data_IF_899801555386
#
_entry.id   IF_899801555386
#
_cell.length_a   1.000
_cell.length_b   1.000
_cell.length_c   1.000
_cell.angle_alpha   90.00
_cell.angle_beta   90.00
_cell.angle_gamma   90.00
#
_symmetry.space_group_name_H-M   'P 1'
#
loop_
_entity.id
_entity.type
_entity.pdbx_description
1 polymer ?
#
# COMPACT_ATOMS: atom_id res chain seq x y z
N UNK A 1 -21.75 8.65 6.12
CA UNK A 1 -21.13 8.63 4.60
C UNK A 1 -20.25 7.20 4.38
N UNK A 2 -21.06 6.74 3.31
CA UNK A 2 -20.05 5.18 3.12
C UNK A 2 -18.53 5.52 2.05
N UNK A 3 -18.01 4.79 2.17
CA UNK A 3 -16.45 4.81 0.94
C UNK A 3 -16.80 3.62 0.05
N UNK A 4 -16.55 3.83 -1.19
CA UNK A 4 -16.79 2.53 -1.66
C UNK A 4 -15.02 1.96 -2.37
N UNK A 5 -14.73 1.21 -1.84
CA UNK A 5 -13.40 0.62 -1.72
C UNK A 5 -13.11 -0.97 -2.29
N UNK A 6 -12.54 -0.77 -3.77
CA UNK A 6 -12.02 -1.82 -4.73
C UNK A 6 -10.81 -1.42 -5.32
N UNK A 7 -10.67 -2.80 -6.04
CA UNK A 7 -9.61 -3.17 -7.24
C UNK A 7 -10.09 -3.30 -8.30
N UNK A 8 -9.19 -2.59 -9.21
CA UNK A 8 -9.79 -2.46 -10.68
C UNK A 8 -8.90 -3.12 -11.53
N UNK A 9 -9.12 -3.40 -12.87
CA UNK A 9 -8.67 -3.22 -14.02
C UNK A 9 -7.68 -4.75 -13.52
N UNK A 10 -7.70 -6.02 -13.26
CA UNK A 10 -6.56 -7.08 -12.63
C UNK A 10 -5.74 -6.70 -12.08
N UNK A 11 -6.18 -5.77 -11.09
CA UNK A 11 -4.89 -5.59 -10.19
C UNK A 11 -4.24 -4.29 -10.11
N UNK A 12 -4.66 -3.94 -11.37
CA UNK A 12 -3.91 -2.43 -11.35
C UNK A 12 -4.22 -1.08 -10.85
N UNK A 13 -5.34 -1.02 -10.19
CA UNK A 13 -5.78 0.12 -9.27
C UNK A 13 -5.95 -0.21 -7.95
N UNK A 14 -6.15 0.66 -7.04
CA UNK A 14 -6.87 0.47 -6.11
C UNK A 14 -7.48 1.96 -6.42
N UNK A 15 -8.83 1.73 -5.86
CA UNK A 15 -10.04 2.48 -6.21
C UNK A 15 -10.95 2.84 -5.13
N UNK A 16 -11.24 4.34 -5.19
CA UNK A 16 -12.20 4.97 -3.61
C UNK A 16 -12.82 5.57 -3.87
N UNK A 17 -13.97 5.58 -4.01
CA UNK A 17 -15.25 6.28 -4.64
C UNK A 17 -15.27 6.41 -6.15
N UNK A 18 -14.94 5.11 -6.28
CA UNK A 18 -14.73 5.05 -8.25
C UNK A 18 -13.43 5.59 -8.85
N UNK A 19 -13.07 6.56 -8.37
CA UNK A 19 -11.66 7.08 -9.02
C UNK A 19 -10.61 6.41 -8.31
N UNK A 20 -9.61 6.51 -9.58
CA UNK A 20 -8.20 5.69 -9.20
C UNK A 20 -7.28 6.31 -8.71
N UNK A 21 -6.90 6.11 -7.41
CA UNK A 21 -6.02 6.44 -6.94
C UNK A 21 -4.82 6.20 -6.65
N UNK A 22 -4.23 4.81 -6.73
CA UNK A 22 -2.87 4.01 -6.36
C UNK A 22 -2.85 3.69 -7.54
N UNK A 23 -1.45 3.43 -8.20
CA UNK A 23 -1.31 3.01 -9.54
C UNK A 23 -0.37 1.93 -9.18
N UNK A 24 -0.20 0.62 -10.37
CA UNK A 24 0.74 -0.73 -10.13
C UNK A 24 1.57 0.52 -10.85
N UNK A 25 3.25 0.28 -11.14
CA UNK A 25 4.50 0.21 -11.71
C UNK A 25 4.76 2.22 -10.68
N UNK A 26 4.23 2.60 -9.62
CA UNK A 26 4.93 3.31 -8.70
C UNK A 26 5.87 2.49 -8.06
N UNK A 27 7.23 3.55 -7.65
CA UNK A 27 8.36 2.62 -7.22
C UNK A 27 7.79 3.29 -5.57
N UNK A 28 7.85 2.26 -4.38
CA UNK A 28 7.71 3.17 -3.24
C UNK A 28 8.94 2.37 -2.35
N UNK A 29 8.86 3.03 -1.42
CA UNK A 29 10.17 2.90 -0.88
C UNK A 29 9.86 2.94 0.86
N UNK A 30 9.76 1.17 1.11
CA UNK A 30 9.11 0.65 2.19
C UNK A 30 10.18 0.24 3.42
N UNK A 31 9.80 0.09 4.32
CA UNK A 31 10.55 -0.38 5.41
C UNK A 31 11.20 -1.93 5.35
N UNK A 32 11.64 -3.21 5.94
CA UNK A 32 11.79 -4.12 5.50
C UNK A 32 10.45 -4.83 5.28
N UNK A 33 10.60 -5.65 4.03
CA UNK A 33 9.42 -6.49 3.93
C UNK A 33 9.78 -8.03 4.00
N UNK A 34 8.65 -8.61 4.44
CA UNK A 34 8.44 -10.13 4.94
C UNK A 34 9.21 -11.09 3.46
N UNK A 35 9.09 -10.78 2.27
CA UNK A 35 10.15 -11.48 0.96
C UNK A 35 11.08 -10.99 1.14
N UNK A 36 11.43 -9.84 1.54
CA UNK A 36 13.15 -10.03 1.00
C UNK A 36 13.83 -8.79 2.46
N UNK A 37 14.83 -9.08 2.87
CA UNK A 37 15.95 -8.94 3.84
C UNK A 37 16.76 -7.20 3.81
N UNK A 38 16.18 -6.37 2.90
CA UNK A 38 16.59 -5.43 2.69
C UNK A 38 16.14 -4.79 4.00
N UNK A 39 17.04 -3.60 4.61
CA UNK A 39 16.46 -2.58 5.63
C UNK A 39 15.40 -1.75 5.38
N UNK A 40 15.58 -1.07 3.94
CA UNK A 40 14.95 -0.62 3.39
C UNK A 40 14.34 -0.61 1.97
N UNK A 41 13.04 -1.10 1.63
CA UNK A 41 12.77 -1.89 0.01
C UNK A 41 12.55 -0.51 -0.60
N UNK A 42 12.96 -0.37 -1.98
CA UNK A 42 12.97 -0.12 -3.23
C UNK A 42 11.83 -0.92 -4.15
N UNK A 43 10.63 -0.36 -3.65
CA UNK A 43 9.42 -1.84 -4.09
C UNK A 43 8.97 -1.33 -5.61
N UNK A 44 8.90 -2.00 -6.35
CA UNK A 44 7.83 -1.99 -7.81
C UNK A 44 6.77 -2.88 -7.38
N UNK A 45 5.68 -1.90 -7.56
CA UNK A 45 4.11 -2.48 -7.43
C UNK A 45 3.74 -3.24 -8.84
N UNK A 46 3.64 -4.31 -9.06
CA UNK A 46 3.30 -5.10 -10.32
C UNK A 46 1.77 -5.53 -10.21
N UNK A 47 0.73 -6.07 -9.02
CA UNK A 47 -0.40 -6.24 -8.52
C UNK A 47 -0.68 -5.91 -7.51
N UNK A 48 -2.31 -5.22 -7.22
CA UNK A 48 -2.71 -5.37 -5.99
C UNK A 48 -3.48 -6.72 -5.85
N UNK A 49 -3.41 -6.93 -4.89
CA UNK A 49 -4.26 -8.30 -4.05
C UNK A 49 -5.66 -7.76 -3.22
N UNK A 50 -5.15 -7.41 -2.33
CA UNK A 50 -6.46 -6.81 -1.67
C UNK A 50 -6.08 -5.85 -1.04
N UNK A 51 -7.36 -4.87 -0.46
CA UNK A 51 -8.00 -3.37 -0.42
C UNK A 51 -8.67 -3.34 1.07
N UNK A 52 -8.33 -2.84 1.97
CA UNK A 52 -9.20 -3.01 3.30
C UNK A 52 -9.15 -1.29 4.00
N UNK A 53 -9.53 -1.26 5.03
CA UNK A 53 -9.58 -0.23 5.91
C UNK A 53 -8.93 -0.32 7.25
N UNK A 54 -7.86 0.26 8.13
CA UNK A 54 -8.25 -0.03 9.48
C UNK A 54 -8.20 1.45 10.01
N UNK A 55 -9.47 1.49 10.54
CA UNK A 55 -10.07 2.58 10.96
C UNK A 55 -10.29 3.44 9.80
N UNK A 56 -9.34 4.68 10.03
CA UNK A 56 -9.49 5.11 8.93
C UNK A 56 -8.06 5.49 7.46
N UNK A 57 -7.21 4.74 8.00
CA UNK A 57 -6.17 4.01 7.14
C UNK A 57 -6.77 3.35 5.43
N UNK A 58 -6.68 3.57 4.63
CA UNK A 58 -6.71 2.97 3.69
C UNK A 58 -5.45 2.12 3.65
N UNK A 59 -5.54 0.80 3.61
CA UNK A 59 -4.02 -0.16 3.17
C UNK A 59 -4.68 -1.23 1.94
N UNK A 60 -3.34 -1.63 1.41
CA UNK A 60 -3.51 -2.64 0.84
C UNK A 60 -2.30 -3.54 0.38
N UNK A 61 -2.70 -4.73 0.00
CA UNK A 61 -1.61 -6.12 0.16
C UNK A 61 -1.16 -5.90 -1.71
N UNK A 62 0.27 -6.35 -1.70
CA UNK A 62 0.48 -6.26 -3.33
C UNK A 62 1.49 -6.85 -3.50
N UNK A 63 1.75 -7.95 -5.08
CA UNK A 63 2.50 -8.50 -5.21
C UNK A 63 3.52 -6.82 -6.18
N UNK A 64 4.91 -7.30 -5.85
CA UNK A 64 5.86 -6.27 -6.48
C UNK A 64 7.43 -6.98 -5.89
N UNK A 65 8.31 -6.32 -6.78
CA UNK A 65 9.68 -6.67 -6.94
C UNK A 65 10.75 -5.70 -6.06
N UNK A 66 11.45 -6.44 -5.16
CA UNK A 66 12.36 -5.22 -4.32
C UNK A 66 13.70 -4.67 -5.19
N UNK A 67 13.87 -3.83 -5.74
CA UNK A 67 14.88 -3.14 -7.11
C UNK A 67 15.94 -3.47 -6.76
N UNK A 68 15.99 -3.12 -4.60
CA UNK A 68 17.43 -3.65 -4.27
C UNK A 68 17.95 -5.29 -4.32
N UNK A 69 17.41 -5.81 -4.00
CA UNK A 69 18.37 -6.96 -4.18
C UNK A 69 17.29 -8.15 -5.23
N UNK A 70 16.75 -7.53 -6.09
CA UNK A 70 15.87 -8.37 -6.73
C UNK A 70 14.64 -9.41 -6.41
N UNK A 71 14.26 -9.82 -5.10
CA UNK A 71 13.33 -10.13 -4.60
C UNK A 71 12.02 -10.10 -4.44
N UNK A 72 11.50 -11.10 -5.24
CA UNK A 72 9.81 -10.48 -5.05
C UNK A 72 8.75 -11.34 -4.74
N UNK A 73 7.57 -10.48 -4.25
CA UNK A 73 6.75 -11.37 -3.66
C UNK A 73 5.49 -10.99 -2.77
N UNK A 74 4.47 -10.98 -2.40
CA UNK A 74 3.29 -10.09 -1.84
C UNK A 74 3.79 -10.38 -0.68
N UNK A 75 3.39 -8.50 -0.07
CA UNK A 75 3.40 -8.06 1.00
C UNK A 75 2.24 -8.34 2.01
N UNK A 76 2.72 -7.90 3.43
CA UNK A 76 1.44 -7.62 4.49
C UNK A 76 1.02 -6.59 3.96
N UNK A 77 0.08 -6.19 4.78
CA UNK A 77 -0.62 -4.30 4.73
C UNK A 77 -0.04 -3.64 4.97
N UNK A 78 0.29 -2.54 3.60
CA UNK A 78 1.09 -1.42 3.79
C UNK A 78 -0.54 -0.27 3.03
N UNK A 79 0.02 0.46 4.22
CA UNK A 79 -1.18 1.92 3.87
C UNK A 79 -0.37 3.04 3.23
N UNK A 80 -1.78 2.96 2.32
CA UNK A 80 -1.70 3.98 1.17
C UNK A 80 -2.17 5.62 0.90
N UNK A 81 -3.27 5.17 2.03
CA UNK A 81 -3.80 6.67 1.96
C UNK A 81 -4.72 7.17 3.49
N UNK A 82 -5.16 7.99 3.86
CA UNK A 82 -6.30 8.22 4.93
C UNK A 82 -7.92 8.62 3.89
N UNK A 83 -9.08 8.45 4.70
CA UNK A 83 -9.59 8.81 4.78
C UNK A 83 -10.06 9.87 6.13
N UNK A 84 -10.32 11.72 5.41
CA UNK A 84 -10.94 12.44 6.29
C UNK A 84 -12.17 12.95 5.42
N UNK A 85 -13.23 13.02 6.58
CA UNK A 85 -14.63 13.59 5.86
C UNK A 85 -15.02 13.40 4.86
N UNK A 86 -14.87 11.85 4.01
CA UNK A 86 -14.97 10.76 3.27
C UNK A 86 -14.53 11.41 1.99
N UNK A 87 -13.42 11.94 2.41
CA UNK A 87 -12.52 12.12 1.06
C UNK A 87 -11.22 11.60 1.18
N UNK A 88 -10.56 10.56 -0.21
CA UNK A 88 -9.47 10.36 0.26
C UNK A 88 -8.22 11.00 0.21
N UNK A 89 -7.35 11.23 0.99
CA UNK A 89 -6.14 11.68 1.24
C UNK A 89 -4.89 11.00 1.24
N UNK A 90 -3.94 10.90 -0.11
CA UNK A 90 -2.51 9.95 -0.41
C UNK A 90 -1.55 10.25 0.90
N UNK A 91 -1.05 9.05 1.00
CA UNK A 91 0.21 9.33 1.75
C UNK A 91 1.51 9.18 0.55
N UNK A 92 2.20 9.78 0.45
CA UNK A 92 3.59 9.47 -0.06
C UNK A 92 4.11 8.66 0.47
N UNK A 93 4.65 7.29 -0.11
CA UNK A 93 5.31 6.05 -0.69
C UNK A 93 6.56 6.34 -1.17
N UNK A 94 6.96 7.67 -2.11
CA UNK A 94 8.23 7.21 -2.98
C UNK A 94 9.08 8.35 -1.74
N UNK A 95 8.61 9.26 -0.92
CA UNK A 95 9.55 9.92 -0.28
C UNK A 95 10.00 9.06 1.18
N UNK A 96 9.22 8.12 1.25
CA UNK A 96 9.72 7.03 2.46
C UNK A 96 9.41 7.39 3.97
N UNK A 97 8.24 8.33 4.01
CA UNK A 97 7.57 8.49 5.63
C UNK A 97 6.68 7.36 5.67
N UNK A 98 7.62 6.67 7.22
CA UNK A 98 6.84 5.29 7.32
C UNK A 98 5.25 6.14 8.00
N UNK A 99 4.51 5.50 7.57
CA UNK A 99 3.19 5.53 8.32
C UNK A 99 2.90 5.41 9.83
N UNK A 100 3.30 6.65 10.66
CA UNK A 100 2.97 6.85 12.09
C UNK A 100 1.74 5.90 12.19
N UNK A 101 1.46 4.73 12.53
CA UNK A 101 0.40 4.15 12.49
C UNK A 101 1.26 2.96 14.37
N UNK A 102 0.10 3.09 15.24
CA UNK A 102 0.58 2.20 16.43
C UNK A 102 0.73 0.86 16.09
N UNK A 103 2.27 0.37 16.82
CA UNK A 103 2.57 -0.71 16.89
C UNK A 103 1.62 -2.01 17.40
N UNK A 104 1.70 -3.43 16.50
CA UNK A 104 0.94 -4.34 17.41
C UNK A 104 0.85 -4.72 18.34
N UNK A 105 0.61 -4.69 19.14
CA UNK A 105 0.31 -5.62 21.35
C UNK A 105 1.01 -6.42 20.75
N UNK A 106 2.47 -6.86 21.14
CA UNK A 106 2.69 -8.04 21.60
C UNK A 106 1.47 -9.32 22.38
N UNK A 107 1.13 -10.16 21.96
CA UNK A 107 0.43 -10.95 22.59
C UNK A 107 1.55 -12.32 22.77
#
# INVERSE_FOLDING_TARGET
MSVALRILDDGAWVSVNDERRVAVSELWRVPRLSFCDCELSDLVVEGFVDVGVDGRTVETRLYGQCIVCGQSGTTGWLPVGRIVDGEYRDLDREGGAAPTGPTPADT
#
